data_IF_176438576692
#
_entry.id   IF_176438576692
#
_cell.length_a   1.000
_cell.length_b   1.000
_cell.length_c   1.000
_cell.angle_alpha   90.00
_cell.angle_beta   90.00
_cell.angle_gamma   90.00
#
_symmetry.space_group_name_H-M   'P 1'
#
loop_
_entity.id
_entity.type
_entity.pdbx_description
1 polymer ?
#
# COMPACT_ATOMS: atom_id res chain seq x y z
N UNK A 1 -1.03 -0.09 10.67
CA UNK A 1 -1.45 -1.33 10.93
C UNK A 1 -0.89 -2.08 11.80
N UNK A 2 -1.62 -3.08 11.88
CA UNK A 2 -1.15 -4.28 12.92
C UNK A 2 -1.86 -5.05 14.08
N UNK A 3 -2.79 -4.45 14.44
CA UNK A 3 -3.78 -4.16 15.82
C UNK A 3 -4.45 -5.59 15.99
N UNK A 4 -3.77 -6.50 14.95
CA UNK A 4 -4.53 -8.42 15.13
C UNK A 4 -3.32 -9.30 14.53
N UNK A 5 -2.06 -8.56 14.82
CA UNK A 5 -1.09 -9.73 14.46
C UNK A 5 0.02 -9.77 15.70
N UNK A 6 0.26 -11.39 15.55
CA UNK A 6 1.11 -11.75 16.64
C UNK A 6 2.37 -12.66 16.11
N UNK A 7 3.55 -12.14 16.78
CA UNK A 7 4.77 -12.80 16.30
C UNK A 7 4.56 -14.48 16.82
N UNK A 8 4.79 -15.30 16.53
CA UNK A 8 4.56 -16.18 17.48
C UNK A 8 6.07 -17.36 17.14
N UNK A 9 7.23 -17.70 17.96
CA UNK A 9 8.37 -18.05 17.87
C UNK A 9 8.78 -19.55 18.12
N UNK A 10 7.65 -20.47 18.84
CA UNK A 10 7.83 -22.26 18.99
C UNK A 10 6.61 -22.23 18.89
N UNK A 11 6.63 -23.90 18.90
CA UNK A 11 5.22 -24.49 19.10
C UNK A 11 5.12 -24.03 20.66
N UNK A 12 5.37 -23.88 21.44
CA UNK A 12 5.13 -24.31 22.52
C UNK A 12 4.67 -22.52 22.83
N UNK A 13 4.34 -21.47 22.19
CA UNK A 13 4.01 -20.20 21.59
C UNK A 13 2.88 -20.42 20.99
N UNK A 14 2.91 -21.03 20.03
CA UNK A 14 1.94 -21.40 19.59
C UNK A 14 0.45 -22.51 20.33
N UNK A 15 0.93 -23.01 20.96
CA UNK A 15 0.04 -24.09 22.08
C UNK A 15 -0.45 -22.56 23.58
N UNK A 16 0.01 -21.76 23.74
CA UNK A 16 -0.41 -20.44 24.36
C UNK A 16 -1.26 -20.05 23.73
N UNK A 17 -1.30 -19.79 22.50
CA UNK A 17 -1.84 -18.60 21.76
C UNK A 17 -3.41 -19.74 21.38
N UNK A 18 -3.49 -21.15 21.41
CA UNK A 18 -4.41 -22.17 20.99
C UNK A 18 -4.83 -21.88 22.81
N UNK A 19 -4.67 -21.75 23.58
CA UNK A 19 -5.09 -22.03 24.81
C UNK A 19 -5.80 -21.15 24.90
N UNK A 20 -5.74 -19.70 24.66
CA UNK A 20 -6.16 -18.23 25.07
C UNK A 20 -8.53 -18.60 24.74
N UNK A 21 -9.14 -18.29 25.95
CA UNK A 21 -10.17 -18.68 25.75
C UNK A 21 -10.98 -18.13 24.55
N UNK A 22 -10.36 -17.12 23.93
CA UNK A 22 -10.98 -16.81 22.28
C UNK A 22 -10.50 -17.26 21.25
N UNK A 23 -9.87 -18.36 21.55
CA UNK A 23 -8.64 -19.13 20.44
C UNK A 23 -10.03 -19.79 19.08
N UNK A 24 -10.58 -21.00 20.18
CA UNK A 24 -11.41 -21.15 19.43
C UNK A 24 -12.59 -20.13 18.12
N UNK A 25 -12.87 -19.43 19.33
CA UNK A 25 -13.61 -18.22 17.96
C UNK A 25 -13.11 -17.60 16.58
N UNK A 26 -11.80 -17.53 16.88
CA UNK A 26 -11.11 -16.30 16.50
C UNK A 26 -10.31 -17.68 15.14
N UNK A 27 -10.10 -18.80 15.61
CA UNK A 27 -9.88 -19.75 14.31
C UNK A 27 -10.92 -20.06 13.42
N UNK A 28 -11.93 -20.01 14.14
CA UNK A 28 -13.67 -20.32 13.44
C UNK A 28 -13.88 -19.49 12.59
N UNK A 29 -13.61 -17.97 12.66
CA UNK A 29 -13.52 -17.19 11.86
C UNK A 29 -12.62 -16.35 10.66
N UNK A 30 -11.63 -17.35 10.95
CA UNK A 30 -10.53 -17.78 10.17
C UNK A 30 -9.15 -16.12 10.42
N UNK A 31 -8.22 -17.36 10.50
CA UNK A 31 -6.57 -16.77 10.54
C UNK A 31 -6.16 -16.86 9.84
N UNK A 32 -4.91 -16.19 9.21
CA UNK A 32 -3.59 -16.16 8.58
C UNK A 32 -2.54 -16.62 9.61
N UNK A 33 -2.07 -17.99 9.00
CA UNK A 33 -0.54 -18.50 9.35
C UNK A 33 0.64 -18.26 8.40
N UNK A 34 1.62 -16.91 8.31
CA UNK A 34 2.66 -17.14 7.36
C UNK A 34 3.70 -17.07 8.06
N UNK A 35 4.93 -17.25 7.28
CA UNK A 35 6.13 -17.12 7.97
C UNK A 35 6.24 -15.37 8.14
N UNK A 36 7.00 -15.77 8.96
CA UNK A 36 7.41 -13.88 9.45
C UNK A 36 8.77 -13.46 9.63
N UNK A 37 8.60 -12.16 8.62
CA UNK A 37 9.88 -11.98 8.04
C UNK A 37 10.97 -11.39 8.46
N UNK A 38 12.05 -10.99 8.12
CA UNK A 38 12.85 -9.88 8.99
C UNK A 38 13.56 -9.04 7.92
N UNK A 39 13.53 -7.80 8.04
CA UNK A 39 13.95 -6.79 7.50
C UNK A 39 12.92 -6.21 6.13
N UNK A 40 11.83 -6.17 6.71
CA UNK A 40 11.03 -6.38 5.40
C UNK A 40 10.38 -4.94 4.85
N UNK A 41 10.97 -4.76 3.78
CA UNK A 41 9.89 -3.84 2.91
C UNK A 41 8.75 -4.28 2.13
N UNK A 42 7.44 -2.84 2.49
CA UNK A 42 6.14 -3.10 2.06
C UNK A 42 6.41 -2.29 0.70
N UNK A 43 5.92 -2.94 -0.31
CA UNK A 43 5.34 -1.86 -1.69
C UNK A 43 4.00 -2.28 -1.54
N UNK A 44 3.61 -1.13 -2.49
CA UNK A 44 2.28 -0.41 -2.84
C UNK A 44 2.44 -0.64 -4.41
N UNK A 45 1.89 -1.31 -4.79
CA UNK A 45 1.45 -1.82 -6.55
C UNK A 45 0.10 -2.24 -6.17
N UNK A 46 -0.67 -1.22 -7.81
CA UNK A 46 -2.28 -1.19 -7.60
C UNK A 46 -2.02 -0.51 -9.05
N UNK A 47 -3.46 -0.63 -8.96
CA UNK A 47 -4.09 0.02 -10.55
C UNK A 47 -5.61 0.39 -10.30
N UNK A 48 -5.92 1.83 -11.00
CA UNK A 48 -6.73 2.44 -10.70
C UNK A 48 -7.63 3.01 -12.07
N UNK A 49 -9.28 2.75 -11.95
CA UNK A 49 -10.43 3.25 -13.15
C UNK A 49 -10.98 4.22 -13.12
N UNK A 50 -10.31 4.97 -13.24
CA UNK A 50 -11.45 6.61 -13.20
C UNK A 50 -11.88 7.14 -14.24
N UNK A 51 -12.98 7.51 -14.53
CA UNK A 51 -13.42 8.36 -16.09
C UNK A 51 -12.92 7.82 -17.45
N UNK A 52 -13.12 6.50 -17.21
CA UNK A 52 -12.18 5.70 -18.74
C UNK A 52 -11.33 5.67 -18.58
N UNK A 53 -9.88 6.20 -17.46
CA UNK A 53 -8.68 6.25 -17.88
C UNK A 53 -8.16 5.04 -16.55
N UNK A 54 -7.12 4.21 -16.90
CA UNK A 54 -6.30 3.65 -16.31
C UNK A 54 -4.95 4.09 -15.81
N UNK A 55 -4.92 4.00 -14.67
CA UNK A 55 -3.82 4.40 -14.07
C UNK A 55 -2.81 3.23 -13.09
N UNK A 56 -1.51 2.78 -13.24
CA UNK A 56 -0.95 1.59 -12.56
C UNK A 56 0.40 2.38 -11.88
N UNK A 57 0.31 1.91 -10.86
CA UNK A 57 1.67 2.29 -9.77
C UNK A 57 2.30 1.53 -8.91
N UNK A 58 3.68 1.48 -8.36
CA UNK A 58 4.80 0.91 -7.57
C UNK A 58 5.23 2.03 -6.59
N UNK A 59 5.67 1.78 -5.63
CA UNK A 59 6.12 2.31 -4.44
C UNK A 59 5.84 2.37 -3.12
N UNK A 60 6.32 2.16 -2.21
CA UNK A 60 6.49 2.60 -1.26
C UNK A 60 6.01 3.49 0.54
N UNK A 61 4.87 2.31 1.00
CA UNK A 61 4.83 2.93 2.25
C UNK A 61 5.41 3.00 3.72
N UNK A 62 5.42 4.36 3.97
CA UNK A 62 5.96 4.79 5.39
C UNK A 62 5.35 4.92 6.23
N UNK A 63 5.58 4.85 7.70
CA UNK A 63 4.78 4.97 9.32
C UNK A 63 5.39 6.25 9.63
N UNK A 64 4.35 6.87 10.16
CA UNK A 64 4.63 7.85 10.97
C UNK A 64 3.97 7.74 12.31
N UNK A 65 4.33 8.66 13.47
CA UNK A 65 3.73 8.50 15.00
C UNK A 65 2.49 9.41 14.83
N UNK A 66 1.46 8.76 15.63
CA UNK A 66 0.33 9.61 15.91
C UNK A 66 0.12 10.38 17.56
N UNK A 67 -0.68 10.73 17.65
CA UNK A 67 -0.25 11.62 19.10
C UNK A 67 -0.18 10.80 20.19
N UNK A 68 -0.52 9.81 20.46
CA UNK A 68 0.20 8.21 21.39
C UNK A 68 1.28 7.85 21.06
N UNK A 69 1.98 8.06 19.98
CA UNK A 69 3.69 7.12 19.83
C UNK A 69 3.28 6.34 18.96
N UNK A 70 1.81 5.83 18.87
CA UNK A 70 1.74 4.94 18.12
C UNK A 70 2.36 4.89 16.20
N UNK A 71 2.74 3.94 16.00
CA UNK A 71 3.31 3.76 14.64
C UNK A 71 1.85 3.78 13.76
N UNK A 72 1.74 4.32 12.94
CA UNK A 72 0.61 4.65 12.15
C UNK A 72 0.81 5.29 10.39
N UNK A 73 -0.06 4.70 9.74
CA UNK A 73 0.06 5.09 8.12
C UNK A 73 0.63 6.51 8.21
N UNK A 74 1.90 6.81 7.56
CA UNK A 74 2.24 8.14 7.21
C UNK A 74 1.92 8.54 5.88
N UNK A 75 1.85 7.75 4.94
CA UNK A 75 1.93 7.90 3.95
C UNK A 75 2.75 6.91 2.78
N UNK A 76 2.73 7.17 1.72
CA UNK A 76 2.61 6.76 -0.06
C UNK A 76 3.67 7.50 -0.52
N UNK A 77 4.86 6.95 -0.83
CA UNK A 77 5.91 7.64 -2.17
C UNK A 77 5.34 6.67 -3.21
N UNK A 78 4.35 7.24 -4.40
CA UNK A 78 4.19 6.19 -6.30
C UNK A 78 4.78 6.95 -7.25
N UNK A 79 5.27 6.04 -7.91
CA UNK A 79 5.66 5.70 -9.12
C UNK A 79 4.65 5.87 -10.38
N UNK A 80 3.75 6.38 -10.63
CA UNK A 80 2.60 6.38 -11.58
C UNK A 80 2.84 6.52 -13.03
N UNK A 81 2.22 5.43 -13.86
CA UNK A 81 2.23 5.78 -15.01
C UNK A 81 0.33 5.92 -15.57
N UNK A 82 0.37 6.31 -16.84
CA UNK A 82 -0.91 6.17 -17.54
C UNK A 82 -0.89 4.67 -17.98
N UNK A 83 -2.20 4.09 -18.03
CA UNK A 83 -1.99 2.80 -18.41
C UNK A 83 -2.11 1.56 -17.31
N UNK A 84 -1.98 0.26 -17.91
CA UNK A 84 -1.96 -0.77 -17.01
C UNK A 84 -0.27 -1.27 -16.58
N UNK A 85 -0.25 -2.31 -16.15
CA UNK A 85 0.78 -2.55 -15.44
C UNK A 85 2.46 -2.69 -16.13
N UNK A 86 2.03 -3.23 -17.66
CA UNK A 86 3.23 -3.59 -18.29
C UNK A 86 3.15 -2.14 -19.09
N UNK A 87 2.55 -1.26 -19.02
CA UNK A 87 2.81 0.23 -19.01
C UNK A 87 4.13 0.71 -18.12
N UNK A 88 4.06 0.11 -16.74
CA UNK A 88 4.92 0.55 -15.65
C UNK A 88 6.23 -0.65 -15.43
N UNK A 89 5.86 -1.24 -16.26
CA UNK A 89 7.15 -2.15 -16.30
C UNK A 89 8.16 -2.25 -17.63
N UNK A 90 7.48 -0.95 -18.32
CA UNK A 90 8.50 -0.34 -19.32
C UNK A 90 9.20 0.73 -19.18
N UNK A 91 9.13 0.98 -17.80
CA UNK A 91 10.20 2.28 -16.99
C UNK A 91 11.36 1.18 -16.27
N UNK A 92 12.71 1.91 -15.96
CA UNK A 92 13.63 1.45 -15.74
C UNK A 92 13.82 0.97 -14.21
N UNK A 93 13.08 -0.37 -13.89
CA UNK A 93 12.48 -0.21 -12.15
C UNK A 93 13.59 -1.20 -12.15
N UNK A 94 14.22 -1.48 -10.33
CA UNK A 94 14.45 -2.41 -10.14
C UNK A 94 13.92 -4.02 -10.05
N UNK A 95 14.91 -4.62 -9.76
CA UNK A 95 14.43 -5.88 -10.13
C UNK A 95 13.46 -6.67 -9.15
N UNK A 96 13.85 -5.91 -7.65
CA UNK A 96 13.12 -6.17 -6.54
C UNK A 96 11.77 -5.63 -6.97
N UNK A 97 11.56 -4.78 -7.51
CA UNK A 97 10.22 -3.60 -7.68
C UNK A 97 9.31 -4.52 -8.88
N UNK A 98 10.00 -4.63 -10.02
CA UNK A 98 9.26 -5.88 -10.96
C UNK A 98 9.04 -6.87 -10.60
N UNK A 99 9.25 -7.29 -9.65
CA UNK A 99 8.95 -8.90 -8.90
C UNK A 99 7.83 -8.54 -8.49
N UNK A 100 8.18 -8.10 -7.15
CA UNK A 100 6.37 -6.76 -6.22
C UNK A 100 5.14 -6.55 -7.99
N UNK A 101 5.60 -6.26 -8.73
CA UNK A 101 4.69 -5.96 -9.52
C UNK A 101 4.10 -7.22 -10.51
N UNK A 102 5.11 -8.51 -10.67
CA UNK A 102 4.34 -9.13 -10.95
C UNK A 102 3.84 -10.35 -10.43
N UNK A 103 4.04 -10.17 -8.83
CA UNK A 103 3.18 -10.96 -8.21
C UNK A 103 1.77 -9.60 -7.67
N UNK A 104 2.01 -8.69 -7.66
CA UNK A 104 0.42 -7.85 -7.92
C UNK A 104 -0.22 -8.68 -9.34
N UNK A 105 0.04 -8.72 -10.37
CA UNK A 105 -0.07 -9.27 -11.49
C UNK A 105 -1.14 -10.92 -11.62
N UNK A 106 -0.12 -11.71 -11.14
CA UNK A 106 -0.49 -12.90 -10.67
C UNK A 106 -1.55 -13.26 -9.34
N UNK A 107 -1.82 -11.94 -8.72
CA UNK A 107 -2.96 -12.23 -7.90
C UNK A 107 -4.21 -11.55 -8.13
N UNK A 108 -3.79 -10.40 -8.93
CA UNK A 108 -4.90 -10.07 -9.44
C UNK A 108 -6.25 -10.86 -10.48
N UNK A 109 -4.80 -11.20 -11.32
CA UNK A 109 -5.39 -12.19 -12.51
C UNK A 109 -6.33 -13.41 -11.51
N UNK A 110 -5.89 -13.89 -10.33
CA UNK A 110 -6.65 -14.82 -9.73
C UNK A 110 -7.16 -14.67 -9.57
N UNK A 111 -7.76 -13.39 -8.79
CA UNK A 111 -8.61 -12.72 -8.31
C UNK A 111 -9.96 -12.70 -9.52
N UNK A 112 -9.43 -12.11 -10.47
CA UNK A 112 -10.24 -12.19 -12.12
C UNK A 112 -11.15 -13.58 -12.18
N UNK A 113 -9.73 -14.29 -11.94
CA UNK A 113 -10.36 -16.07 -12.53
C UNK A 113 -11.47 -16.53 -11.03
N UNK A 114 -10.98 -16.67 -10.13
CA UNK A 114 -12.08 -17.39 -9.27
C UNK A 114 -13.52 -16.27 -8.91
N UNK A 115 -13.56 -14.80 -9.38
CA UNK A 115 -14.68 -14.02 -9.10
C UNK A 115 -15.05 -13.35 -10.44
N UNK A 116 -15.18 -13.94 -11.86
CA UNK A 116 -15.54 -13.32 -13.00
C UNK A 116 -16.78 -12.01 -13.40
N UNK A 117 -17.51 -12.13 -12.10
CA UNK A 117 -18.18 -10.40 -12.35
C UNK A 117 -17.56 -9.74 -10.62
N UNK A 118 -16.54 -9.88 -10.15
CA UNK A 118 -15.96 -8.99 -9.64
C UNK A 118 -15.60 -7.80 -10.09
N UNK A 119 -15.91 -6.51 -9.62
CA UNK A 119 -15.40 -5.28 -10.04
C UNK A 119 -15.03 -4.10 -9.01
N UNK A 120 -13.72 -3.56 -9.38
CA UNK A 120 -13.46 -2.66 -8.33
C UNK A 120 -12.26 -1.95 -8.94
N UNK A 121 -13.04 -0.48 -8.88
CA UNK A 121 -12.19 0.90 -9.91
C UNK A 121 -11.00 1.12 -9.20
N UNK A 122 -10.71 0.17 -7.80
CA UNK A 122 -8.96 1.05 -7.21
C UNK A 122 -8.68 -0.72 -6.69
N UNK A 123 -7.84 -1.11 -7.59
CA UNK A 123 -7.30 -2.42 -6.70
C UNK A 123 -5.41 -1.98 -6.51
N UNK A 124 -5.52 -2.43 -5.11
CA UNK A 124 -3.99 -1.91 -4.46
C UNK A 124 -3.41 -3.96 -3.71
N UNK A 125 -2.46 -3.64 -3.52
CA UNK A 125 -1.76 -4.99 -2.86
C UNK A 125 -0.65 -4.45 -2.32
N UNK A 126 -0.19 -4.97 -1.14
CA UNK A 126 0.93 -4.65 -0.23
C UNK A 126 1.30 -6.23 -0.28
N UNK A 127 2.83 -5.82 -1.09
CA UNK A 127 3.71 -6.52 -0.86
C UNK A 127 4.98 -6.80 -0.18
N UNK A 128 5.33 -7.60 0.74
CA UNK A 128 6.29 -7.79 1.88
C UNK A 128 7.20 -8.02 0.81
N UNK A 129 8.66 -7.70 0.69
CA UNK A 129 9.91 -8.64 0.92
C UNK A 129 10.80 -8.42 2.03
N UNK A 130 11.56 -9.53 2.19
CA UNK A 130 11.88 -9.68 3.18
C UNK A 130 13.19 -10.84 3.29
N UNK A 131 13.86 -11.62 4.36
CA UNK A 131 14.41 -12.54 4.84
C UNK A 131 13.87 -13.65 5.88
N UNK A 132 13.71 -14.64 5.70
CA UNK A 132 12.91 -15.72 6.44
C UNK A 132 13.69 -16.23 7.25
N UNK A 133 13.95 -17.12 8.63
CA UNK A 133 14.40 -17.59 9.51
C UNK A 133 15.45 -18.13 9.30
N UNK A 134 15.50 -18.89 8.07
CA UNK A 134 16.78 -19.45 7.19
C UNK A 134 18.08 -18.62 6.54
N UNK A 135 17.29 -16.97 6.19
CA UNK A 135 18.24 -16.34 5.87
C UNK A 135 17.69 -16.09 4.21
N UNK A 136 16.89 -16.66 3.88
CA UNK A 136 16.40 -16.89 2.38
C UNK A 136 15.32 -16.02 2.17
N UNK A 137 15.79 -14.79 0.78
CA UNK A 137 15.20 -14.00 0.22
C UNK A 137 13.52 -14.33 -0.28
N UNK A 138 12.47 -13.49 0.65
CA UNK A 138 11.05 -13.96 0.61
C UNK A 138 10.34 -13.10 -0.26
N UNK A 139 9.47 -13.08 -0.94
CA UNK A 139 8.10 -11.83 -1.31
C UNK A 139 6.84 -12.92 -1.73
N UNK A 140 5.76 -12.25 -1.58
CA UNK A 140 4.67 -12.42 -1.57
C UNK A 140 3.59 -10.95 -1.36
N UNK A 141 2.07 -11.17 -2.05
CA UNK A 141 1.44 -10.16 -1.76
C UNK A 141 1.15 -10.79 -0.62
N UNK A 142 0.98 -9.42 0.43
CA UNK A 142 0.67 -9.29 2.19
C UNK A 142 -0.88 -9.56 2.10
N UNK A 143 -1.44 -8.10 1.43
CA UNK A 143 -2.89 -8.06 1.57
C UNK A 143 -3.18 -7.40 0.42
N UNK A 144 -4.66 -7.67 -0.10
CA UNK A 144 -5.29 -6.87 -1.25
C UNK A 144 -6.29 -5.62 -0.32
N UNK A 145 -6.20 -4.38 -1.19
CA UNK A 145 -6.59 -3.17 -0.68
C UNK A 145 -7.39 -2.40 -2.03
N UNK A 146 -8.95 -2.82 -2.14
CA UNK A 146 -9.94 -2.97 -3.19
C UNK A 146 -10.91 -1.69 -2.54
N UNK A 147 -10.56 -0.43 -1.61
CA UNK A 147 -11.34 0.73 -1.46
C UNK A 147 -10.53 1.98 -1.48
N UNK A 148 -11.16 3.07 -1.21
CA UNK A 148 -10.14 4.04 -0.63
C UNK A 148 -9.55 4.17 0.31
N UNK A 149 -8.26 4.81 0.02
CA UNK A 149 -7.24 4.79 1.14
C UNK A 149 -6.47 5.36 0.85
N UNK A 150 -5.06 5.24 2.19
CA UNK A 150 -4.20 6.78 2.89
C UNK A 150 -3.51 6.90 0.96
N UNK A 151 -3.24 6.11 0.38
CA UNK A 151 -2.52 6.45 -1.01
C UNK A 151 -3.85 6.95 -2.28
N UNK A 152 -4.68 7.03 -1.68
CA UNK A 152 -6.02 7.38 -3.24
C UNK A 152 -5.83 8.53 -3.34
N UNK A 153 -5.18 9.96 -2.38
CA UNK A 153 -5.13 11.03 -2.66
C UNK A 153 -3.77 11.25 -3.83
N UNK A 154 -2.91 10.77 -3.93
CA UNK A 154 -1.60 10.15 -4.22
C UNK A 154 -2.24 9.82 -6.32
N UNK A 155 -3.06 8.87 -6.35
CA UNK A 155 -3.80 8.10 -7.02
C UNK A 155 -4.26 9.54 -7.85
N UNK A 156 -5.03 10.25 -7.27
CA UNK A 156 -6.15 11.41 -7.84
C UNK A 156 -5.08 12.27 -7.88
N UNK A 157 -4.49 12.62 -7.48
CA UNK A 157 -3.10 13.73 -7.89
C UNK A 157 -2.21 13.52 -9.76
N UNK A 158 -2.22 12.36 -9.67
CA UNK A 158 -1.56 11.34 -10.69
C UNK A 158 -2.45 11.58 -11.28
N UNK A 159 -3.77 10.97 -11.51
CA UNK A 159 -4.74 11.63 -12.78
C UNK A 159 -4.38 12.97 -13.33
N UNK A 160 -5.12 13.92 -12.34
CA UNK A 160 -4.79 15.05 -12.82
C UNK A 160 -3.55 15.78 -13.60
N UNK A 161 -2.57 15.61 -13.25
CA UNK A 161 -1.23 15.60 -14.11
C UNK A 161 -1.49 15.17 -15.40
N UNK A 162 -1.58 13.82 -15.37
CA UNK A 162 -2.05 13.16 -16.71
C UNK A 162 -3.28 13.86 -17.59
N UNK A 163 -4.10 14.78 -16.95
CA UNK A 163 -5.64 15.23 -17.28
C UNK A 163 -4.76 16.20 -18.18
N UNK A 164 -4.15 17.14 -17.11
CA UNK A 164 -3.50 18.50 -17.85
C UNK A 164 -2.48 18.06 -19.06
N UNK A 165 -1.39 17.32 -19.05
CA UNK A 165 -0.46 17.11 -19.61
C UNK A 165 -0.58 15.49 -20.21
N UNK A 166 -1.21 15.50 -21.69
CA UNK A 166 -1.17 14.21 -21.83
C UNK A 166 -0.10 13.64 -22.54
N UNK A 167 1.05 14.08 -22.59
CA UNK A 167 2.44 13.82 -23.07
C UNK A 167 2.87 13.10 -22.20
N UNK A 168 2.87 13.47 -20.64
CA UNK A 168 3.07 12.73 -19.41
C UNK A 168 2.96 11.64 -18.95
N UNK A 169 4.02 11.10 -19.61
CA UNK A 169 4.21 9.12 -19.40
C UNK A 169 4.46 9.11 -17.60
N UNK A 170 4.85 9.72 -17.04
CA UNK A 170 5.32 9.05 -15.65
C UNK A 170 4.93 10.13 -14.41
N UNK A 171 5.09 9.87 -13.22
CA UNK A 171 5.13 10.86 -12.35
C UNK A 171 5.46 10.45 -11.09
N UNK A 172 5.97 11.49 -10.51
CA UNK A 172 6.31 10.60 -8.83
C UNK A 172 5.04 11.60 -7.78
N UNK A 173 4.58 10.70 -7.21
CA UNK A 173 3.62 11.81 -6.11
C UNK A 173 3.70 11.15 -4.47
N UNK A 174 3.42 11.70 -3.76
CA UNK A 174 3.33 11.15 -2.40
C UNK A 174 2.52 11.54 -2.03
N UNK A 175 1.46 10.90 -0.78
CA UNK A 175 0.52 10.96 -0.14
C UNK A 175 1.24 11.86 1.06
N UNK A 176 1.15 12.56 2.12
CA UNK A 176 1.45 12.26 3.54
C UNK A 176 0.05 12.68 4.44
N UNK A 177 0.24 11.65 5.28
CA UNK A 177 -0.32 11.77 6.29
C UNK A 177 0.45 12.11 7.90
N UNK A 178 -0.38 13.30 8.18
CA UNK A 178 0.42 13.71 9.71
C UNK A 178 -0.51 14.26 10.41
N UNK A 179 -0.40 13.84 12.19
CA UNK A 179 -0.96 14.28 13.37
C UNK A 179 -0.65 15.49 14.19
N UNK A 180 0.32 16.06 13.17
CA UNK A 180 1.01 17.51 13.67
C UNK A 180 0.39 18.98 13.00
N UNK A 181 -0.42 19.78 13.18
CA UNK A 181 -0.75 20.73 12.51
C UNK A 181 1.00 21.32 11.80
N UNK A 182 1.34 21.79 10.64
CA UNK A 182 2.58 21.99 10.00
C UNK A 182 2.56 23.07 8.94
N UNK A 183 3.12 23.64 8.87
CA UNK A 183 3.07 24.56 7.33
C UNK A 183 3.66 23.13 6.11
N UNK A 184 2.20 23.58 5.16
CA UNK A 184 2.64 22.85 3.99
C UNK A 184 3.73 22.96 3.21
N UNK A 185 4.82 21.70 2.73
CA UNK A 185 5.45 21.95 2.05
C UNK A 185 5.50 23.12 0.41
N UNK A 186 6.15 23.74 0.13
CA UNK A 186 6.05 24.34 -1.54
C UNK A 186 5.36 23.40 -2.14
N UNK A 187 3.83 23.52 -3.08
CA UNK A 187 3.71 23.10 -4.20
C UNK A 187 2.87 21.81 -3.79
N UNK A 188 2.85 21.83 -2.28
CA UNK A 188 1.52 20.68 -1.44
C UNK A 188 0.51 20.56 -2.05
N UNK A 189 -0.51 20.27 -2.43
CA UNK A 189 -1.86 20.05 -2.35
C UNK A 189 -2.77 19.54 -1.19
N UNK A 190 -3.07 21.06 -0.11
CA UNK A 190 -3.66 19.98 1.10
C UNK A 190 -5.53 19.37 0.48
N UNK A 191 -5.03 17.90 1.03
CA UNK A 191 -6.24 17.35 1.08
C UNK A 191 -7.21 17.59 2.12
N UNK A 192 -7.14 17.38 3.63
CA UNK A 192 -7.01 17.74 4.59
C UNK A 192 -6.63 18.34 5.90
N UNK A 193 -6.91 19.23 6.49
CA UNK A 193 -6.48 19.87 7.74
C UNK A 193 -7.67 20.38 8.39
N UNK A 194 -7.58 19.24 9.80
CA UNK A 194 -7.96 19.63 11.09
C UNK A 194 -8.47 18.00 11.95
N UNK A 195 -9.63 18.13 13.14
CA UNK A 195 -10.39 17.31 13.82
C UNK A 195 -11.00 15.86 13.14
N UNK A 196 -10.22 14.67 13.19
CA UNK A 196 -10.54 13.10 12.42
C UNK A 196 -11.19 12.07 13.59
N UNK A 197 -11.65 11.31 13.12
CA UNK A 197 -12.86 10.66 13.94
C UNK A 197 -12.25 9.67 14.80
N UNK A 198 -10.83 9.43 15.21
CA UNK A 198 -9.83 9.01 15.88
C UNK A 198 -9.12 9.63 16.09
N UNK A 199 -8.54 10.66 15.92
CA UNK A 199 -7.24 11.58 16.23
C UNK A 199 -7.75 13.18 16.29
N UNK A 200 -7.36 13.92 17.35
CA UNK A 200 -7.73 15.15 17.60
C UNK A 200 -7.06 15.72 16.56
N UNK A 201 -6.08 15.44 15.70
CA UNK A 201 -6.07 16.48 14.57
C UNK A 201 -5.26 15.81 13.52
N UNK A 202 -5.32 16.00 12.32
CA UNK A 202 -4.80 14.85 11.06
C UNK A 202 -4.81 15.92 10.05
N UNK A 203 -3.23 16.23 9.13
CA UNK A 203 -3.41 16.76 7.89
C UNK A 203 -2.90 16.07 7.06
N UNK A 204 -3.31 15.92 5.52
CA UNK A 204 -3.28 15.39 4.80
C UNK A 204 -3.08 15.67 3.36
N UNK A 205 -1.46 16.01 2.98
CA UNK A 205 -1.35 16.68 1.48
C UNK A 205 -0.84 15.46 0.75
N UNK A 206 -0.40 16.03 -0.39
CA UNK A 206 0.01 15.68 -1.50
C UNK A 206 1.29 16.28 -2.06
N UNK A 207 1.94 15.35 -2.53
CA UNK A 207 3.36 16.44 -3.33
C UNK A 207 3.08 15.90 -4.68
N UNK A 208 3.88 16.61 -5.80
CA UNK A 208 4.08 15.76 -7.30
C UNK A 208 5.10 16.50 -7.85
N UNK A 209 5.89 15.48 -8.28
CA UNK A 209 6.95 15.56 -8.39
C UNK A 209 7.66 15.23 -10.28
N UNK A 210 8.10 16.28 -11.38
CA UNK A 210 8.77 15.38 -12.60
C UNK A 210 9.20 13.88 -12.46
N UNK A 211 8.95 12.90 -13.17
CA UNK A 211 9.73 11.72 -13.30
C UNK A 211 10.71 12.10 -13.76
N UNK A 212 11.27 12.97 -14.55
CA UNK A 212 12.49 12.89 -15.23
C UNK A 212 13.46 14.18 -14.82
N UNK A 213 13.54 14.27 -13.12
CA UNK A 213 14.00 15.63 -12.35
C UNK A 213 13.18 17.25 -12.69
#
# INVERSE_FOLDING_TARGET
AGRGQEVIKSLDGFDEVLARPEAGTTFTEGVVLEQDLDQVITHSVGQSFIGGKILSYCGDQYLTEDAQGEAVYGGSNLLVVPGDYDELLKLDLPEDVRLAIHQAQVFDKAADEAYPGFYASRRNYDIAQGVDSDGQARSGVLEQSWRMGGASSAEVAALQSFVNDRGMRAIRVSSVETYNDQPLPADAIEVYRGPAQTSDFLLKYVTVKSYDG
#
